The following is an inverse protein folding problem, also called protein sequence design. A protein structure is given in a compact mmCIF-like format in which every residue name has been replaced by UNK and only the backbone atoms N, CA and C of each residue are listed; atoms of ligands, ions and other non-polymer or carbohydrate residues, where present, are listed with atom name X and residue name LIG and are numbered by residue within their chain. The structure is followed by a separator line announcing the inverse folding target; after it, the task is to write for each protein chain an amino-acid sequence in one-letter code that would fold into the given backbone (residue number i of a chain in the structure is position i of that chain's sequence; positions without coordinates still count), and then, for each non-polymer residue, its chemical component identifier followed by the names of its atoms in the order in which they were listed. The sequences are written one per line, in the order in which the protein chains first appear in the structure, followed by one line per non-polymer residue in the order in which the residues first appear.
data_IF_653329240908
#
_entry.id   IF_653329240908
#
_cell.length_a   1.000
_cell.length_b   1.000
_cell.length_c   1.000
_cell.angle_alpha   90.00
_cell.angle_beta   90.00
_cell.angle_gamma   90.00
#
_symmetry.space_group_name_H-M   'P 1'
#
loop_
_entity.id
_entity.type
_entity.pdbx_description
1 polymer ?
#
# COMPACT_ATOMS: atom_id res chain seq x y z
N UNK A 1 27.46 -10.73 -9.46
CA UNK A 1 25.71 -11.09 -8.82
C UNK A 1 24.54 -10.60 -9.86
N UNK A 2 24.12 -11.39 -10.36
CA UNK A 2 23.05 -11.28 -11.93
C UNK A 2 22.24 -11.05 -10.59
N UNK A 3 21.54 -10.02 -11.20
CA UNK A 3 20.32 -9.40 -10.46
C UNK A 3 19.45 -9.80 -10.94
N UNK A 4 18.46 -10.52 -10.63
CA UNK A 4 17.06 -11.42 -11.60
C UNK A 4 16.47 -10.41 -11.61
N UNK A 5 16.53 -10.70 -13.15
CA UNK A 5 15.72 -10.58 -13.81
C UNK A 5 14.25 -9.28 -13.75
N UNK A 6 13.78 -8.39 -14.19
CA UNK A 6 12.66 -7.66 -14.22
C UNK A 6 11.72 -8.16 -14.00
N UNK A 7 11.66 -8.79 -12.80
CA UNK A 7 10.35 -9.70 -12.91
C UNK A 7 9.46 -8.98 -12.47
N UNK A 8 8.08 -9.18 -13.51
CA UNK A 8 6.88 -8.48 -13.75
C UNK A 8 5.82 -8.24 -12.42
N UNK A 9 6.63 -7.26 -11.00
CA UNK A 9 6.23 -7.27 -9.91
C UNK A 9 7.06 -7.05 -8.80
N UNK A 10 8.57 -7.12 -9.06
CA UNK A 10 9.74 -6.41 -8.38
C UNK A 10 9.45 -4.87 -8.28
N UNK A 11 9.39 -4.49 -7.19
CA UNK A 11 9.47 -2.84 -6.76
C UNK A 11 10.38 -2.56 -7.53
N UNK A 12 10.50 -1.87 -7.96
CA UNK A 12 11.23 -0.62 -9.44
C UNK A 12 12.39 -0.01 -7.67
N UNK A 13 13.41 0.00 -8.87
CA UNK A 13 14.93 0.67 -7.84
C UNK A 13 14.27 2.44 -7.83
N UNK A 14 14.20 1.91 -6.25
CA UNK A 14 13.88 3.12 -5.25
C UNK A 14 14.44 3.27 -4.01
N UNK A 15 14.53 4.41 -3.39
CA UNK A 15 15.02 4.66 -2.09
C UNK A 15 13.52 4.61 -1.48
N UNK A 16 13.94 4.98 -0.18
CA UNK A 16 13.06 5.02 0.67
C UNK A 16 11.34 3.85 0.92
N UNK A 17 11.96 2.75 0.22
CA UNK A 17 10.73 1.82 0.59
C UNK A 17 10.65 1.55 1.97
N UNK A 18 9.60 1.33 1.86
CA UNK A 18 9.15 0.46 3.70
C UNK A 18 8.40 -1.06 3.40
N UNK A 19 8.97 -1.95 4.05
CA UNK A 19 9.27 -3.13 3.81
C UNK A 19 8.80 -3.66 5.49
N UNK A 20 7.76 -5.07 5.15
CA UNK A 20 7.68 -5.53 6.86
C UNK A 20 7.50 -7.41 6.08
N UNK A 21 7.40 -8.24 7.16
CA UNK A 21 7.74 -9.48 6.54
C UNK A 21 5.89 -10.30 7.75
N UNK A 22 5.62 -11.06 6.64
CA UNK A 22 4.02 -11.86 7.50
C UNK A 22 4.37 -12.79 6.35
N UNK A 23 4.31 -14.17 7.09
CA UNK A 23 3.29 -15.77 6.79
C UNK A 23 4.58 -15.72 5.60
N UNK A 24 5.79 -15.98 5.88
CA UNK A 24 6.87 -16.34 4.45
C UNK A 24 6.49 -15.39 3.38
N UNK A 25 6.29 -14.04 3.36
CA UNK A 25 5.88 -13.03 2.56
C UNK A 25 6.69 -11.93 2.76
N UNK A 26 7.54 -11.19 2.20
CA UNK A 26 7.97 -10.12 2.17
C UNK A 26 7.34 -8.81 1.49
N UNK A 27 6.78 -7.86 2.24
CA UNK A 27 5.78 -6.94 1.74
C UNK A 27 6.78 -5.72 1.65
N UNK A 28 6.19 -4.98 0.27
CA UNK A 28 6.93 -3.57 -0.12
C UNK A 28 6.06 -2.73 -0.37
N UNK A 29 6.12 -1.23 0.39
CA UNK A 29 5.24 -0.13 0.12
C UNK A 29 6.27 0.73 -0.29
N UNK A 30 5.89 1.36 -1.89
CA UNK A 30 5.88 2.69 -2.46
C UNK A 30 7.42 3.03 -2.12
N UNK A 31 7.62 4.28 -2.06
CA UNK A 31 9.28 4.59 -2.05
C UNK A 31 9.77 6.24 -3.05
N UNK A 32 11.07 6.30 -3.40
CA UNK A 32 11.00 7.34 -3.84
C UNK A 32 12.30 7.17 -5.13
N UNK A 33 11.85 7.38 -6.61
CA UNK A 33 12.48 7.09 -7.68
C UNK A 33 13.89 8.28 -8.06
N UNK A 34 14.32 8.50 -8.76
CA UNK A 34 15.60 9.36 -9.26
C UNK A 34 14.41 9.73 -10.37
N UNK A 35 14.76 11.39 -10.11
CA UNK A 35 14.88 12.84 -9.30
C UNK A 35 14.24 12.35 -8.03
N UNK A 36 14.93 12.61 -6.35
CA UNK A 36 14.06 12.63 -5.64
C UNK A 36 13.05 13.25 -5.29
N UNK A 37 11.99 12.63 -4.48
CA UNK A 37 10.60 13.45 -4.70
C UNK A 37 9.58 13.39 -5.35
N UNK A 38 10.09 13.75 -6.64
CA UNK A 38 9.17 13.48 -7.92
C UNK A 38 8.37 12.43 -8.62
N UNK A 39 9.93 11.48 -7.94
CA UNK A 39 8.88 9.95 -8.88
C UNK A 39 8.80 9.54 -7.33
N UNK A 40 7.45 9.57 -6.90
CA UNK A 40 7.05 8.72 -5.70
C UNK A 40 6.19 7.74 -6.39
N UNK A 41 6.29 6.66 -5.65
CA UNK A 41 5.32 5.49 -5.63
C UNK A 41 4.29 5.07 -4.88
N UNK A 42 3.31 4.55 -4.76
CA UNK A 42 2.43 3.83 -3.79
C UNK A 42 1.94 2.38 -4.20
N UNK A 43 3.25 1.78 -4.46
CA UNK A 43 3.41 0.47 -5.30
C UNK A 43 3.36 -0.28 -4.31
N UNK A 44 2.42 -1.36 -4.23
CA UNK A 44 2.36 -2.56 -3.09
C UNK A 44 3.09 -3.72 -3.78
N UNK A 45 4.20 -4.36 -3.35
CA UNK A 45 4.82 -5.28 -3.79
C UNK A 45 5.05 -6.30 -2.77
N UNK A 46 4.33 -7.80 -3.46
CA UNK A 46 4.39 -9.07 -2.45
C UNK A 46 5.83 -9.97 -3.15
N UNK A 47 6.89 -9.96 -1.93
CA UNK A 47 7.78 -11.53 -2.49
C UNK A 47 7.33 -12.50 -2.03
N UNK A 48 7.53 -13.64 -2.51
CA UNK A 48 6.72 -14.90 -1.64
C UNK A 48 8.42 -16.10 -1.68
N UNK A 49 8.62 -16.16 -0.32
CA UNK A 49 9.77 -16.97 0.01
C UNK A 49 9.64 -18.73 -0.87
N UNK A 50 8.90 -19.14 -0.28
CA UNK A 50 8.17 -20.41 -0.51
C UNK A 50 8.39 -20.71 -2.45
N UNK A 51 7.69 -19.68 -3.37
CA UNK A 51 7.77 -19.84 -4.63
C UNK A 51 9.20 -19.10 -5.43
N UNK A 52 9.95 -17.98 -4.48
CA UNK A 52 11.02 -17.43 -4.71
C UNK A 52 10.09 -16.04 -6.36
N UNK A 53 9.20 -15.54 -6.20
CA UNK A 53 8.49 -14.72 -6.90
C UNK A 53 7.79 -13.91 -6.30
N UNK A 54 7.92 -12.50 -7.41
CA UNK A 54 7.23 -11.54 -6.84
C UNK A 54 5.96 -11.44 -7.16
N UNK A 55 5.25 -10.67 -6.87
CA UNK A 55 4.02 -10.36 -6.90
C UNK A 55 3.27 -8.95 -7.19
N UNK A 56 2.93 -8.62 -8.29
CA UNK A 56 2.28 -6.95 -8.08
C UNK A 56 1.04 -7.15 -7.00
N UNK A 57 0.68 -6.33 -6.09
CA UNK A 57 -0.65 -6.80 -5.46
C UNK A 57 -1.30 -5.31 -5.82
N UNK A 58 -0.27 -4.46 -6.55
CA UNK A 58 -1.70 -2.75 -6.64
C UNK A 58 -1.95 -3.46 -8.20
N UNK A 59 -1.35 -4.33 -9.06
CA UNK A 59 -1.92 -4.59 -9.92
C UNK A 59 -3.29 -5.59 -9.91
N UNK A 60 -2.79 -6.77 -8.91
CA UNK A 60 -4.00 -7.77 -8.51
C UNK A 60 -4.95 -7.02 -8.10
N UNK A 61 -4.98 -5.96 -7.44
CA UNK A 61 -5.84 -5.36 -6.75
C UNK A 61 -7.13 -4.73 -7.80
N UNK A 62 -6.56 -3.99 -8.66
CA UNK A 62 -6.91 -3.09 -9.41
C UNK A 62 -8.00 -4.39 -10.33
N UNK A 63 -7.03 -5.51 -10.92
CA UNK A 63 -7.79 -6.74 -11.70
C UNK A 63 -8.83 -7.07 -10.92
N UNK A 64 -8.68 -7.42 -9.55
CA UNK A 64 -9.89 -8.10 -9.12
C UNK A 64 -11.16 -6.77 -8.50
N UNK A 65 -10.79 -5.65 -8.80
CA UNK A 65 -11.35 -4.82 -8.54
C UNK A 65 -13.21 -4.62 -9.87
N UNK A 66 -12.11 -4.51 -11.17
CA UNK A 66 -12.83 -4.76 -12.60
C UNK A 66 -13.80 -6.41 -12.29
N UNK A 67 -12.99 -7.45 -11.77
CA UNK A 67 -13.97 -8.60 -11.89
C UNK A 67 -14.67 -8.50 -11.32
N UNK A 68 -15.14 -7.40 -10.18
CA UNK A 68 -15.95 -7.52 -8.65
C UNK A 68 -17.26 -6.50 -8.69
N UNK A 69 -16.70 -5.59 -9.94
CA UNK A 69 -17.46 -4.56 -10.37
C UNK A 69 -17.79 -3.59 -9.39
N UNK A 70 -17.27 -3.00 -8.73
CA UNK A 70 -16.49 -2.41 -7.67
C UNK A 70 -16.91 -0.90 -7.49
N UNK A 71 -17.02 0.14 -7.14
CA UNK A 71 -16.93 1.61 -7.25
C UNK A 71 -16.33 1.64 -6.10
N UNK A 72 -15.31 2.61 -6.73
CA UNK A 72 -14.10 3.60 -6.28
C UNK A 72 -14.57 4.22 -5.45
N UNK A 73 -15.59 5.02 -5.25
CA UNK A 73 -16.35 5.92 -4.26
C UNK A 73 -17.52 5.54 -3.40
N UNK A 74 -17.18 3.98 -3.10
CA UNK A 74 -18.01 3.52 -1.84
C UNK A 74 -17.61 4.01 -0.11
N UNK A 75 -18.02 4.91 0.08
CA UNK A 75 -17.66 5.49 1.41
C UNK A 75 -18.87 4.38 2.29
N UNK A 76 -18.14 4.02 3.49
CA UNK A 76 -18.75 3.34 4.54
C UNK A 76 -18.87 4.30 5.56
N UNK A 77 -20.06 4.70 6.14
CA UNK A 77 -19.84 5.53 7.95
C UNK A 77 -19.88 4.08 8.74
N UNK A 78 -19.17 4.05 9.36
CA UNK A 78 -19.22 3.37 11.04
C UNK A 78 -19.85 3.95 12.24
N UNK A 79 -20.38 3.03 12.75
CA UNK A 79 -21.66 3.35 13.59
C UNK A 79 -20.73 4.16 15.05
N UNK A 80 -19.73 4.84 15.13
CA UNK A 80 -18.91 5.90 16.05
C UNK A 80 -19.03 7.44 15.16
N UNK A 81 -19.18 7.51 14.44
CA UNK A 81 -18.87 8.71 13.03
C UNK A 81 -17.85 8.74 12.32
N UNK A 82 -17.04 7.75 12.59
CA UNK A 82 -15.58 7.64 12.00
C UNK A 82 -16.09 7.69 10.31
N UNK A 83 -15.26 7.89 9.47
CA UNK A 83 -15.85 7.37 8.17
C UNK A 83 -14.56 6.59 7.28
N UNK A 84 -15.10 5.54 6.80
CA UNK A 84 -14.00 5.09 6.01
C UNK A 84 -14.66 4.75 4.40
N UNK A 85 -13.07 5.66 4.06
CA UNK A 85 -13.18 5.48 2.34
C UNK A 85 -12.53 4.23 1.80
N UNK A 86 -13.41 3.40 1.26
CA UNK A 86 -13.28 2.23 0.03
C UNK A 86 -12.63 2.39 -0.82
N UNK A 87 -11.91 1.54 -1.44
CA UNK A 87 -10.89 1.59 -2.54
C UNK A 87 -9.59 2.61 -2.82
N UNK A 88 -9.47 3.32 -1.51
CA UNK A 88 -8.60 4.49 -1.19
C UNK A 88 -7.36 4.23 -0.61
N UNK A 89 -6.73 3.94 -1.73
CA UNK A 89 -5.30 4.09 -1.88
C UNK A 89 -4.48 5.54 -1.13
N UNK A 90 -3.33 5.13 -0.45
CA UNK A 90 -2.18 6.57 -0.41
C UNK A 90 -1.85 7.08 -1.27
N UNK A 91 -1.39 8.63 -1.78
CA UNK A 91 -1.03 9.15 -2.64
C UNK A 91 0.50 8.76 -2.61
N UNK A 92 1.14 8.66 -3.54
CA UNK A 92 2.34 8.37 -3.76
C UNK A 92 3.38 9.05 -3.27
N UNK A 93 4.03 8.91 -1.90
CA UNK A 93 5.07 9.29 -1.31
C UNK A 93 6.00 8.22 -0.56
N UNK A 94 7.15 9.21 0.08
CA UNK A 94 8.05 8.55 0.72
C UNK A 94 8.32 8.38 2.11
N UNK A 95 9.40 8.22 2.74
CA UNK A 95 9.49 7.98 4.19
C UNK A 95 8.11 7.47 5.44
N UNK A 96 7.21 7.14 4.49
CA UNK A 96 6.27 6.38 5.49
C UNK A 96 6.58 4.99 6.38
N UNK A 97 5.46 4.96 6.99
CA UNK A 97 5.79 3.57 7.85
C UNK A 97 4.71 2.39 7.73
N UNK A 98 5.03 1.18 7.82
CA UNK A 98 3.90 0.03 7.67
C UNK A 98 3.79 -1.00 8.39
N UNK A 99 3.26 -1.28 8.94
CA UNK A 99 2.84 -2.93 9.95
C UNK A 99 1.69 -3.60 9.32
N UNK A 100 1.78 -4.64 10.03
CA UNK A 100 0.74 -6.12 9.56
C UNK A 100 0.44 -6.46 10.69
N UNK A 101 -1.13 -6.77 10.20
CA UNK A 101 -1.60 -7.41 11.58
C UNK A 101 -1.66 -8.81 11.26
N UNK A 102 -1.79 -9.63 12.49
CA UNK A 102 -1.73 -11.35 12.14
C UNK A 102 -2.79 -11.69 11.06
N UNK A 103 -3.70 -11.10 10.92
CA UNK A 103 -4.90 -11.29 10.26
C UNK A 103 -4.98 -10.91 8.34
N UNK A 104 -3.39 -10.34 8.24
CA UNK A 104 -3.36 -10.05 7.08
C UNK A 104 -3.80 -8.42 6.78
N UNK A 105 -3.88 -7.86 7.43
CA UNK A 105 -4.32 -6.04 6.76
C UNK A 105 -3.18 -5.50 7.54
N UNK A 106 -2.40 -4.97 6.43
CA UNK A 106 -1.56 -3.80 6.20
C UNK A 106 -1.57 -2.63 6.34
N UNK A 107 -0.60 -2.23 7.27
CA UNK A 107 -1.17 -0.70 8.01
C UNK A 107 -0.05 0.23 7.11
N UNK A 108 -0.66 1.73 6.37
CA UNK A 108 0.60 2.70 5.73
C UNK A 108 0.13 3.73 6.77
N UNK A 109 1.06 4.25 7.32
CA UNK A 109 0.90 5.25 8.09
C UNK A 109 1.92 6.68 7.69
N UNK A 110 1.00 8.08 7.43
CA UNK A 110 2.42 9.11 7.32
C UNK A 110 2.99 8.90 6.21
N UNK A 111 4.32 10.04 5.87
CA UNK A 111 5.14 10.55 5.02
C UNK A 111 4.95 11.57 4.71
N UNK A 112 5.96 11.96 3.74
CA UNK A 112 6.04 13.02 2.89
C UNK A 112 6.29 13.32 1.61
N UNK A 113 5.76 14.02 0.84
CA UNK A 113 5.70 14.82 -0.13
C UNK A 113 6.91 15.68 -0.51
N UNK A 114 7.99 15.93 0.03
CA UNK A 114 9.07 16.85 0.09
C UNK A 114 8.74 18.17 0.88
N UNK A 115 7.11 18.24 0.75
CA UNK A 115 7.21 20.05 1.37
C UNK A 115 6.27 19.67 2.26
N UNK A 116 5.28 18.82 2.19
CA UNK A 116 4.44 18.55 3.11
C UNK A 116 4.24 17.29 3.85
N UNK A 117 4.00 16.74 5.41
CA UNK A 117 3.57 15.73 6.01
C UNK A 117 2.92 15.60 6.04
N UNK A 118 2.28 14.65 5.59
CA UNK A 118 0.74 13.86 5.74
C UNK A 118 0.81 12.70 6.92
N UNK A 119 -0.18 12.60 8.06
CA UNK A 119 -0.49 12.06 8.96
C UNK A 119 -1.56 11.11 8.80
N UNK A 120 -2.29 11.16 7.43
CA UNK A 120 -3.15 10.07 6.99
C UNK A 120 -2.76 8.24 7.48
N UNK A 121 -3.52 8.13 8.10
CA UNK A 121 -3.80 6.03 7.65
C UNK A 121 -4.33 5.48 6.82
N UNK A 122 -4.10 4.75 6.41
CA UNK A 122 -4.83 3.49 5.04
C UNK A 122 -4.27 1.66 5.45
N UNK A 123 -5.42 1.59 5.07
CA UNK A 123 -4.50 0.02 5.38
C UNK A 123 -5.45 -1.02 4.09
N UNK A 124 -4.33 -1.90 3.45
CA UNK A 124 -4.75 -2.64 2.67
C UNK A 124 -5.11 -4.19 3.24
N UNK A 125 -6.22 -4.82 2.85
CA UNK A 125 -6.62 -5.93 3.22
C UNK A 125 -5.96 -7.20 2.39
N UNK A 126 -5.16 -8.08 2.36
CA UNK A 126 -4.64 -8.99 1.81
C UNK A 126 -5.91 -10.21 1.15
N UNK A 127 -6.87 -10.23 2.29
CA UNK A 127 -7.97 -11.35 1.56
C UNK A 127 -8.76 -10.64 0.95
N UNK A 128 -9.12 -9.22 0.70
CA UNK A 128 -10.35 -8.93 -0.24
C UNK A 128 -9.66 -8.08 -0.99
N UNK A 129 -8.58 -7.55 -1.01
CA UNK A 129 -7.55 -6.81 -1.81
C UNK A 129 -7.77 -5.50 -2.93
N UNK A 130 -8.08 -4.89 -1.71
CA UNK A 130 -9.28 -3.57 -1.43
C UNK A 130 -8.05 -2.81 -0.25
N UNK A 131 -8.03 -1.28 -0.38
CA UNK A 131 -7.34 0.09 0.30
C UNK A 131 -8.73 0.17 1.39
N UNK A 132 -8.32 0.84 2.59
CA UNK A 132 -9.56 1.67 3.20
C UNK A 132 -8.47 2.93 3.91
N UNK A 133 -9.04 3.95 3.94
CA UNK A 133 -8.13 4.93 4.49
C UNK A 133 -9.24 5.26 5.65
N UNK A 134 -8.79 5.39 6.51
CA UNK A 134 -9.00 5.93 8.22
C UNK A 134 -9.34 7.22 8.01
N UNK A 135 -10.12 8.27 7.97
CA UNK A 135 -10.25 9.26 8.64
C UNK A 135 -10.57 9.09 10.35
N UNK A 136 -9.79 9.78 10.85
CA UNK A 136 -9.60 10.25 12.42
C UNK A 136 -10.88 11.09 12.58
N UNK A 137 -12.24 10.79 13.16
CA UNK A 137 -12.87 11.87 13.69
C UNK A 137 -12.64 12.84 14.54
N UNK A 138 -12.48 14.14 14.31
CA UNK A 138 -12.54 15.16 15.85
C UNK A 138 -13.24 14.54 16.82
N UNK A 139 -12.72 14.46 17.69
CA UNK A 139 -13.36 14.47 18.97
C UNK A 139 -13.82 15.77 19.57
N UNK A 140 -14.64 16.64 19.18
CA UNK A 140 -15.35 17.55 19.47
C UNK A 140 -15.62 17.55 21.23
#
# INVERSE_FOLDING_TARGET
TILPDKQNGSPLSGASISMTYWDQKIITFGGTGYPFAEQNSNHLSLYCLRSYKWFNLTKLAKDRAIIQGRDENEIKVKQCGCTEKRNAAPNPKYGQSITISPAGKLYVFAGTLGLEFENDLHSFCLHNMFWTAHNFCSIH
#
